data_IF_180971040350
#
_entry.id   IF_180971040350
#
_cell.length_a   1.000
_cell.length_b   1.000
_cell.length_c   1.000
_cell.angle_alpha   90.00
_cell.angle_beta   90.00
_cell.angle_gamma   90.00
#
_symmetry.space_group_name_H-M   'P 1'
#
loop_
_entity.id
_entity.type
_entity.pdbx_description
1 polymer ?
#
# COMPACT_ATOMS: atom_id res chain seq x y z
N UNK A 1 8.62 -15.42 -1.41
CA UNK A 1 9.33 -14.15 -1.88
C UNK A 1 10.76 -14.71 -1.66
N UNK A 2 11.41 -15.21 -3.06
CA UNK A 2 12.65 -15.66 -3.13
C UNK A 2 13.76 -14.49 -2.49
N UNK A 3 14.97 -15.01 -2.19
CA UNK A 3 16.43 -13.94 -1.98
C UNK A 3 16.67 -13.68 -2.84
N UNK A 4 16.62 -11.95 -2.88
CA UNK A 4 17.65 -11.55 -4.46
C UNK A 4 18.91 -12.00 -4.55
N UNK A 5 19.43 -12.35 -5.37
CA UNK A 5 21.37 -12.49 -5.37
C UNK A 5 21.98 -11.44 -5.96
N UNK A 6 21.24 -10.09 -5.41
CA UNK A 6 21.75 -9.00 -5.99
C UNK A 6 21.72 -8.31 -4.51
N UNK A 7 22.91 -7.46 -4.15
CA UNK A 7 22.83 -6.91 -2.72
C UNK A 7 21.46 -5.92 -2.57
N UNK A 8 21.10 -5.57 -1.47
CA UNK A 8 19.36 -5.62 -0.75
C UNK A 8 19.03 -4.41 -1.13
N UNK A 9 20.44 -3.28 -1.07
CA UNK A 9 19.57 -1.80 -0.86
C UNK A 9 21.27 -1.15 -1.34
N UNK A 10 21.35 -0.82 -2.48
CA UNK A 10 22.24 -0.04 -3.52
C UNK A 10 21.89 1.43 -3.09
N UNK A 11 22.47 1.79 -2.49
CA UNK A 11 22.88 3.75 -2.78
C UNK A 11 24.21 3.95 -3.13
N UNK A 12 23.63 5.21 -4.34
CA UNK A 12 24.72 5.80 -5.34
C UNK A 12 24.71 7.51 -5.27
N UNK A 13 25.12 8.16 -5.74
CA UNK A 13 25.09 9.54 -6.15
C UNK A 13 23.92 9.74 -7.34
N UNK A 14 22.55 10.42 -6.93
CA UNK A 14 21.46 10.67 -6.98
C UNK A 14 20.34 9.38 -7.24
N UNK A 15 20.93 7.90 -6.58
CA UNK A 15 19.89 7.02 -6.91
C UNK A 15 19.89 6.10 -5.80
N UNK A 16 19.04 5.55 -5.05
CA UNK A 16 18.84 4.30 -4.81
C UNK A 16 17.81 2.71 -5.46
N UNK A 17 18.42 1.76 -5.25
CA UNK A 17 17.88 0.40 -6.04
C UNK A 17 17.29 -0.20 -4.80
N UNK A 18 16.16 -1.02 -4.42
CA UNK A 18 16.01 -2.03 -3.68
C UNK A 18 14.83 -2.84 -4.20
N UNK A 19 14.56 -4.23 -3.44
CA UNK A 19 13.61 -4.90 -4.31
C UNK A 19 12.62 -5.40 -2.93
N UNK A 20 11.34 -5.91 -3.49
CA UNK A 20 10.68 -6.10 -1.90
C UNK A 20 11.31 -6.82 -1.11
N UNK A 21 11.75 -7.87 -1.03
CA UNK A 21 12.46 -8.28 -0.19
C UNK A 21 13.77 -8.03 0.78
N UNK A 22 13.79 -6.66 0.20
CA UNK A 22 15.09 -6.25 0.93
C UNK A 22 14.34 -4.71 1.58
N UNK A 23 13.18 -4.48 1.78
CA UNK A 23 12.24 -3.87 2.15
C UNK A 23 11.41 -3.92 3.00
N UNK A 24 11.43 -5.06 3.65
CA UNK A 24 10.24 -5.77 4.83
C UNK A 24 10.55 -7.30 4.73
N UNK A 25 9.71 -7.87 5.85
CA UNK A 25 9.35 -9.05 6.26
C UNK A 25 7.86 -9.45 6.17
N UNK A 26 7.41 -10.50 5.76
CA UNK A 26 6.18 -11.22 5.77
C UNK A 26 4.89 -10.36 5.44
N UNK A 27 4.00 -10.50 5.90
CA UNK A 27 2.63 -9.45 5.81
C UNK A 27 2.81 -7.94 6.26
N UNK A 28 2.94 -6.71 5.56
CA UNK A 28 2.83 -5.66 5.81
C UNK A 28 3.22 -5.12 4.84
N UNK A 29 3.72 -3.80 5.13
CA UNK A 29 4.48 -3.02 4.42
C UNK A 29 6.02 -3.30 3.95
N UNK A 30 6.36 -3.32 2.55
CA UNK A 30 7.45 -2.67 1.77
C UNK A 30 7.71 -1.31 1.77
N UNK A 31 8.55 -0.98 2.76
CA UNK A 31 8.95 0.50 2.86
C UNK A 31 9.74 1.44 2.13
N UNK A 32 9.29 1.29 0.56
CA UNK A 32 9.78 1.64 -0.56
C UNK A 32 10.23 2.89 0.10
N UNK A 33 9.32 4.12 0.02
CA UNK A 33 10.05 5.68 0.50
C UNK A 33 10.77 5.69 1.55
N UNK A 34 10.52 5.27 2.88
CA UNK A 34 12.21 5.17 3.89
C UNK A 34 13.43 4.60 3.24
N UNK A 35 12.68 3.30 2.80
CA UNK A 35 14.11 2.43 2.52
C UNK A 35 14.95 3.12 1.16
N UNK A 36 14.28 3.66 0.01
CA UNK A 36 15.15 4.24 -1.34
C UNK A 36 15.21 5.57 -0.84
N UNK A 37 14.52 6.59 0.13
CA UNK A 37 14.66 7.98 0.61
C UNK A 37 13.94 8.82 -0.93
N UNK A 38 12.75 8.39 -0.60
CA UNK A 38 12.05 9.17 -1.68
C UNK A 38 11.48 10.49 -1.00
N UNK A 39 11.37 11.44 -1.33
CA UNK A 39 11.01 13.08 -0.54
C UNK A 39 10.23 13.38 -1.19
N UNK A 40 9.38 13.11 -2.43
CA UNK A 40 8.59 14.36 -3.44
C UNK A 40 7.09 13.39 -3.13
N UNK A 41 7.18 12.05 -2.79
CA UNK A 41 5.73 11.49 -2.86
C UNK A 41 5.69 10.13 -1.73
N UNK A 42 4.41 9.76 -1.03
CA UNK A 42 4.32 8.74 -0.51
C UNK A 42 4.39 7.35 -1.56
N UNK A 43 5.38 6.07 -1.09
CA UNK A 43 5.30 5.10 -1.96
C UNK A 43 5.90 3.83 -0.91
N UNK A 44 4.63 2.87 -0.94
CA UNK A 44 5.16 1.96 -0.68
C UNK A 44 4.55 0.59 -1.15
N UNK A 45 5.41 -0.48 -1.22
CA UNK A 45 4.29 -1.96 -1.30
C UNK A 45 3.30 -2.39 -0.31
N UNK A 46 2.43 -3.24 -0.40
CA UNK A 46 2.23 -4.19 0.84
C UNK A 46 1.94 -5.83 0.34
N UNK A 47 2.21 -6.19 1.01
CA UNK A 47 2.01 -7.78 0.97
C UNK A 47 0.94 -7.91 1.77
N UNK A 48 -0.18 -8.71 1.43
CA UNK A 48 -1.30 -8.95 2.21
C UNK A 48 -1.54 -10.59 1.92
N UNK A 49 -1.89 -10.93 3.06
CA UNK A 49 -1.96 -12.80 3.07
C UNK A 49 -3.75 -12.88 2.79
N UNK A 50 -3.78 -14.14 1.96
CA UNK A 50 -5.17 -14.63 1.34
C UNK A 50 -6.07 -14.57 2.46
N UNK A 51 -7.06 -13.60 2.67
CA UNK A 51 -8.14 -13.70 3.35
C UNK A 51 -8.19 -12.54 4.04
N UNK A 52 -7.24 -12.03 3.85
CA UNK A 52 -7.37 -10.85 4.61
C UNK A 52 -8.11 -9.49 4.38
N UNK A 53 -8.91 -8.66 5.32
CA UNK A 53 -9.53 -7.40 4.93
C UNK A 53 -9.35 -6.72 5.64
N UNK A 54 -8.75 -5.28 4.99
CA UNK A 54 -8.77 -4.54 5.86
C UNK A 54 -10.13 -3.53 6.22
N UNK A 55 -9.95 -2.43 7.12
CA UNK A 55 -11.15 -1.89 7.63
C UNK A 55 -10.83 -0.42 6.67
N UNK A 56 -12.17 0.27 6.42
CA UNK A 56 -12.65 1.52 5.49
C UNK A 56 -11.28 2.49 6.07
N UNK A 57 -10.77 3.42 5.13
CA UNK A 57 -10.21 4.69 5.75
C UNK A 57 -10.14 5.55 4.33
N UNK A 58 -9.83 6.56 4.18
CA UNK A 58 -9.93 7.62 3.59
C UNK A 58 -8.98 8.70 4.13
N UNK A 59 -7.81 9.57 3.35
CA UNK A 59 -7.26 10.71 3.31
C UNK A 59 -7.78 12.23 3.83
N UNK A 60 -7.33 13.10 4.74
CA UNK A 60 -7.99 14.29 4.31
C UNK A 60 -7.17 14.99 3.14
N UNK A 61 -5.94 14.68 2.91
CA UNK A 61 -5.19 15.59 1.94
C UNK A 61 -4.55 14.54 0.60
N UNK A 62 -4.37 13.25 1.00
CA UNK A 62 -3.58 12.59 -0.29
C UNK A 62 -4.59 11.94 -1.46
N UNK A 63 -4.09 12.46 -2.19
CA UNK A 63 -4.77 11.11 -3.42
C UNK A 63 -3.91 10.08 -3.68
N UNK A 64 -4.40 8.78 -3.68
CA UNK A 64 -3.70 8.10 -3.86
C UNK A 64 -3.73 7.19 -5.04
N UNK A 65 -2.76 6.08 -5.53
CA UNK A 65 -2.87 5.64 -7.01
C UNK A 65 -2.36 4.37 -6.27
N UNK A 66 -3.27 3.24 -6.74
CA UNK A 66 -2.56 1.89 -6.14
C UNK A 66 -2.74 1.06 -7.63
N UNK A 67 -1.86 0.16 -7.29
CA UNK A 67 -1.48 -0.90 -8.81
C UNK A 67 -1.08 -2.14 -8.47
N UNK A 68 -1.76 -2.82 -8.26
CA UNK A 68 -1.75 -4.61 -8.16
C UNK A 68 -0.48 -4.91 -8.91
N UNK A 69 0.45 -5.63 -8.20
CA UNK A 69 1.74 -6.05 -8.59
C UNK A 69 1.35 -8.14 -9.29
N UNK A 70 0.42 -8.50 -7.76
CA UNK A 70 0.76 -9.73 -7.34
C UNK A 70 -0.89 -10.12 -7.02
N UNK A 71 -1.54 -11.13 -7.72
CA UNK A 71 -3.18 -11.65 -6.76
C UNK A 71 -3.88 -10.69 -7.41
N UNK A 72 -5.02 -11.27 -6.57
CA UNK A 72 -6.27 -10.42 -7.02
C UNK A 72 -6.81 -10.16 -5.62
N UNK A 73 -7.45 -8.43 -6.20
CA UNK A 73 -8.11 -7.68 -4.72
C UNK A 73 -9.29 -7.68 -5.04
N UNK A 74 -9.88 -6.95 -4.02
CA UNK A 74 -11.43 -6.19 -4.34
C UNK A 74 -11.13 -5.25 -3.66
N UNK A 75 -11.72 -4.31 -4.09
CA UNK A 75 -11.76 -2.73 -3.09
C UNK A 75 -13.59 -2.06 -3.37
N UNK A 76 -13.54 -2.05 -2.00
CA UNK A 76 -15.06 -1.51 -1.81
C UNK A 76 -15.00 -0.16 -1.40
N UNK A 77 -15.66 0.39 -1.26
CA UNK A 77 -15.73 2.11 -1.41
C UNK A 77 -16.97 2.47 -0.54
N UNK A 78 -17.23 3.28 -0.39
CA UNK A 78 -18.07 3.92 1.14
C UNK A 78 -19.29 3.91 0.85
N UNK A 79 -19.39 3.63 -0.70
CA UNK A 79 -20.98 3.70 -1.68
C UNK A 79 -21.72 2.37 -1.82
N UNK A 80 -20.98 1.58 -1.16
CA UNK A 80 -21.06 0.23 -1.48
C UNK A 80 -21.04 -0.55 -2.95
N UNK A 81 -20.11 0.04 -3.73
CA UNK A 81 -19.33 -0.78 -4.52
C UNK A 81 -18.30 -1.33 -4.61
N UNK A 82 -18.48 -2.59 -5.31
CA UNK A 82 -16.89 -3.73 -4.79
C UNK A 82 -16.32 -3.57 -6.21
N UNK A 83 -15.23 -3.31 -6.48
CA UNK A 83 -14.60 -3.81 -7.81
C UNK A 83 -13.36 -5.04 -7.35
N UNK A 84 -13.44 -5.37 -8.69
CA UNK A 84 -12.12 -6.56 -8.58
C UNK A 84 -11.10 -6.21 -9.26
N UNK A 85 -9.73 -6.26 -8.84
CA UNK A 85 -8.55 -5.83 -9.07
C UNK A 85 -7.66 -6.73 -8.93
N UNK A 86 -7.27 -7.06 -10.31
CA UNK A 86 -6.24 -8.02 -10.87
C UNK A 86 -5.27 -7.58 -11.27
N UNK A 87 -3.95 -8.66 -11.33
CA UNK A 87 -2.64 -8.07 -11.61
C UNK A 87 -2.61 -6.91 -13.06
N UNK A 88 -2.05 -5.67 -12.62
CA UNK A 88 -1.68 -5.43 -14.16
C UNK A 88 -3.31 -3.74 -13.81
N UNK A 89 -3.91 -4.08 -12.58
CA UNK A 89 -4.82 -2.58 -12.86
C UNK A 89 -4.13 -1.71 -11.84
N UNK A 90 -4.58 -0.54 -12.15
CA UNK A 90 -4.32 0.25 -11.24
C UNK A 90 -5.87 1.29 -11.01
N UNK A 91 -5.69 1.83 -9.57
CA UNK A 91 -7.11 2.46 -9.03
C UNK A 91 -6.59 3.71 -8.61
N UNK A 92 -7.67 4.45 -8.82
CA UNK A 92 -6.88 6.26 -8.44
C UNK A 92 -8.19 6.62 -7.07
N UNK A 93 -7.78 6.43 -6.08
CA UNK A 93 -8.94 7.07 -5.21
C UNK A 93 -8.39 8.66 -4.61
N UNK A 94 -9.47 9.40 -4.53
CA UNK A 94 -9.61 10.67 -3.88
C UNK A 94 -9.11 10.71 -2.80
N UNK A 95 -8.87 11.92 -1.84
CA UNK A 95 -8.36 11.64 -0.52
C UNK A 95 -9.42 11.39 0.50
N UNK A 96 -10.79 11.94 0.30
CA UNK A 96 -11.61 11.56 1.54
C UNK A 96 -12.83 10.48 0.85
N UNK A 97 -12.12 9.79 -0.12
CA UNK A 97 -13.13 8.67 -0.61
C UNK A 97 -12.67 7.64 0.79
N UNK A 98 -14.31 6.82 1.17
CA UNK A 98 -13.88 5.57 1.75
C UNK A 98 -13.49 4.48 0.87
N UNK A 99 -12.60 3.62 1.21
CA UNK A 99 -12.15 2.40 0.50
C UNK A 99 -11.38 1.35 1.40
N UNK A 100 -11.73 0.40 1.22
CA UNK A 100 -10.95 -0.73 2.16
C UNK A 100 -10.87 -2.17 0.99
N UNK A 101 -9.70 -2.76 1.27
CA UNK A 101 -9.15 -3.48 0.35
C UNK A 101 -9.48 -5.23 1.04
N UNK A 102 -9.40 -6.18 0.16
CA UNK A 102 -9.47 -7.54 1.12
C UNK A 102 -8.32 -8.31 -0.35
N UNK A 103 -8.25 -9.20 0.32
CA UNK A 103 -7.42 -10.75 -0.88
C UNK A 103 -8.37 -11.71 -0.93
N UNK A 104 -8.75 -12.06 -2.23
CA UNK A 104 -9.96 -12.95 -2.06
C UNK A 104 -9.16 -14.08 -3.05
N UNK A 105 -8.13 -13.60 -3.47
CA UNK A 105 -6.94 -14.86 -3.69
C UNK A 105 -6.44 -15.83 -2.66
N UNK A 106 -5.79 -17.01 -3.63
CA UNK A 106 -5.42 -18.20 -2.59
C UNK A 106 -4.33 -17.90 -1.80
N UNK A 107 -3.56 -16.98 -2.38
CA UNK A 107 -2.05 -17.08 -1.94
C UNK A 107 -1.67 -15.25 -1.54
N UNK A 108 -0.69 -14.85 -1.25
CA UNK A 108 -0.34 -13.49 -1.31
C UNK A 108 -0.13 -12.33 -2.49
N UNK A 109 -0.88 -11.22 -1.43
CA UNK A 109 -1.13 -10.74 -3.10
C UNK A 109 -0.28 -9.47 -2.41
N UNK A 110 0.19 -8.53 -3.56
CA UNK A 110 0.91 -7.38 -3.38
C UNK A 110 0.45 -6.21 -4.52
N UNK A 111 0.63 -5.05 -3.62
CA UNK A 111 -0.18 -3.90 -4.77
C UNK A 111 0.83 -3.03 -4.20
N UNK A 112 1.30 -1.55 -4.86
CA UNK A 112 2.09 -0.60 -4.68
C UNK A 112 0.96 0.82 -4.27
N UNK A 113 1.18 1.11 -3.54
CA UNK A 113 0.19 2.63 -3.26
C UNK A 113 1.46 3.74 -3.45
N UNK A 114 0.77 4.87 -4.35
CA UNK A 114 1.37 6.35 -4.27
C UNK A 114 0.44 7.29 -3.83
N UNK A 115 0.98 8.06 -2.82
CA UNK A 115 0.17 8.92 -2.54
C UNK A 115 0.93 10.28 -2.34
N UNK A 116 -0.15 11.40 -2.26
CA UNK A 116 0.89 13.15 -2.09
C UNK A 116 -0.29 14.07 -2.30
N UNK A 117 -0.35 15.46 -1.72
CA UNK A 117 -0.52 16.36 -2.59
C UNK A 117 0.41 17.37 -2.61
N UNK A 118 0.39 17.51 -3.87
CA UNK A 118 1.52 18.96 -3.83
C UNK A 118 3.23 18.38 -3.54
N UNK A 119 3.02 16.78 -3.34
CA UNK A 119 4.43 16.36 -2.45
C UNK A 119 3.98 15.18 -1.61
N UNK A 120 4.84 14.92 -0.81
CA UNK A 120 4.25 14.18 0.33
C UNK A 120 3.72 14.42 1.50
N UNK A 121 2.44 13.96 1.72
CA UNK A 121 2.01 14.22 2.84
C UNK A 121 1.96 12.76 3.75
N UNK A 122 2.12 12.77 5.50
CA UNK A 122 2.23 11.76 6.18
C UNK A 122 1.21 12.03 7.10
N UNK A 123 0.84 10.66 7.39
CA UNK A 123 -0.26 10.06 8.41
C UNK A 123 -1.69 10.90 8.72
N UNK A 124 -2.01 11.12 7.37
CA UNK A 124 -3.52 11.80 7.38
C UNK A 124 -4.76 10.80 7.40
N UNK A 125 -4.78 9.43 7.05
CA UNK A 125 -5.74 8.60 7.28
C UNK A 125 -6.23 8.46 8.57
N UNK A 126 -7.68 8.30 8.03
CA UNK A 126 -8.36 8.43 9.26
C UNK A 126 -9.91 7.20 8.45
N UNK A 127 -10.28 6.49 9.81
CA UNK A 127 -11.40 5.44 10.13
C UNK A 127 -12.54 5.95 9.93
N UNK A 128 -13.73 5.74 8.95
CA UNK A 128 -14.83 6.13 10.20
C UNK A 128 -15.07 6.37 11.61
N UNK A 129 -16.26 7.15 11.34
CA UNK A 129 -16.22 7.47 13.19
C UNK A 129 -16.95 6.26 13.54
N UNK A 130 -15.96 6.03 15.29
CA UNK A 130 -16.14 4.78 16.09
C UNK A 130 -15.46 3.85 15.42
N UNK A 131 -14.99 3.76 14.27
CA UNK A 131 -13.67 2.48 13.93
C UNK A 131 -12.74 2.67 14.31
N UNK A 132 -11.63 1.42 14.33
CA UNK A 132 -10.13 2.11 14.30
C UNK A 132 -9.48 1.58 13.00
N UNK A 133 -8.81 1.95 12.68
CA UNK A 133 -7.98 1.24 11.02
C UNK A 133 -7.31 -0.06 11.49
N UNK A 134 -6.98 -0.98 10.46
CA UNK A 134 -6.38 -2.12 10.87
C UNK A 134 -5.81 -2.25 9.83
N UNK A 135 -4.37 -2.11 9.81
CA UNK A 135 -3.02 -2.69 9.04
C UNK A 135 -2.68 -4.06 9.03
N UNK A 136 -2.33 -4.67 7.71
CA UNK A 136 -2.28 -6.04 7.44
C UNK A 136 -1.53 -6.91 8.73
N UNK A 137 -0.67 -6.56 9.66
CA UNK A 137 -0.25 -7.08 10.65
C UNK A 137 -1.01 -6.72 11.67
N UNK A 138 -2.48 -6.14 11.47
CA UNK A 138 -2.34 -5.93 12.85
C UNK A 138 -3.30 -4.84 13.72
N UNK A 139 -1.80 -3.91 13.30
CA UNK A 139 -1.66 -2.76 14.05
C UNK A 139 -2.18 -1.39 12.90
N UNK A 140 -2.36 -0.05 13.35
CA UNK A 140 -2.97 1.21 13.17
C UNK A 140 -2.47 0.88 11.64
N UNK A 141 -1.18 0.73 11.53
CA UNK A 141 -0.56 0.93 10.18
C UNK A 141 -0.23 2.32 9.70
N UNK A 142 1.18 2.31 9.24
CA UNK A 142 1.51 4.11 8.68
C UNK A 142 2.05 3.55 7.54
N UNK A 143 1.55 4.57 6.77
CA UNK A 143 2.38 4.82 5.15
C UNK A 143 4.10 5.49 5.22
N UNK A 144 4.74 5.27 5.42
CA UNK A 144 5.82 6.27 5.49
C UNK A 144 6.89 6.45 5.59
#
# INVERSE_FOLDING_TARGET
MEASRYPKVVNGAGYAIGDLASLGEGPGFRKVRRGLGVTAFGVNAVVIPAGYESGFHAHEQQEELYFIHRGTLEMEFGDGSVHGLEEGTFARVDAPTMRKLRNVGEDDAVYVCVGGKDGYVGRDAYAPEGEQRVGPTGDSGERG
#
